data_IF_792943526883
#
_entry.id   IF_792943526883
#
_cell.length_a   1.000
_cell.length_b   1.000
_cell.length_c   1.000
_cell.angle_alpha   90.00
_cell.angle_beta   90.00
_cell.angle_gamma   90.00
#
_symmetry.space_group_name_H-M   'P 1'
#
loop_
_entity.id
_entity.type
_entity.pdbx_description
1 polymer ?
#
# COMPACT_ATOMS: atom_id res chain seq x y z
N UNK A 1 19.80 72.45 10.34
CA UNK A 1 19.69 71.05 11.64
C UNK A 1 18.62 70.54 11.58
N UNK A 2 17.61 70.58 10.33
CA UNK A 2 16.37 70.09 10.30
C UNK A 2 16.09 68.95 9.38
N UNK A 3 17.61 68.65 8.68
CA UNK A 3 17.54 67.39 7.86
C UNK A 3 17.71 66.02 8.22
N UNK A 4 18.00 65.86 9.44
CA UNK A 4 19.15 64.60 10.19
C UNK A 4 17.82 63.38 11.16
N UNK A 5 16.54 64.11 10.83
CA UNK A 5 15.50 62.87 10.99
C UNK A 5 14.42 62.35 10.28
N UNK A 6 14.96 62.28 9.02
CA UNK A 6 14.23 61.60 7.97
C UNK A 6 15.07 60.47 7.18
N UNK A 7 16.57 60.10 7.74
CA UNK A 7 16.86 58.91 6.98
C UNK A 7 16.91 57.73 8.19
N UNK A 8 16.10 57.52 9.14
CA UNK A 8 16.16 56.65 10.04
C UNK A 8 14.96 55.37 9.89
N UNK A 9 14.03 55.84 8.75
CA UNK A 9 12.58 55.03 8.51
C UNK A 9 12.66 54.28 7.82
N UNK A 10 13.61 54.08 6.82
CA UNK A 10 13.36 53.23 5.54
C UNK A 10 14.54 51.95 5.50
N UNK A 11 15.05 52.07 6.76
CA UNK A 11 15.45 50.84 7.02
C UNK A 11 14.78 49.28 7.65
N UNK A 12 13.87 50.04 7.86
CA UNK A 12 12.91 48.60 8.48
C UNK A 12 12.21 47.60 7.67
N UNK A 13 12.13 47.58 6.42
CA UNK A 13 11.20 47.00 5.89
C UNK A 13 11.73 45.98 4.63
N UNK A 14 12.87 45.13 5.62
CA UNK A 14 13.52 44.22 4.69
C UNK A 14 13.65 42.86 5.30
N UNK A 15 12.94 42.68 6.11
CA UNK A 15 13.32 41.79 7.39
C UNK A 15 12.30 40.63 6.57
N UNK A 16 12.84 40.03 5.42
CA UNK A 16 13.25 38.84 4.85
C UNK A 16 11.88 37.84 5.26
N UNK A 17 11.08 37.86 4.02
CA UNK A 17 10.24 36.58 4.20
C UNK A 17 11.02 35.16 3.88
N UNK A 18 11.76 35.13 4.78
CA UNK A 18 12.24 33.02 4.88
C UNK A 18 10.93 32.41 4.91
N UNK A 19 10.24 32.16 3.34
CA UNK A 19 9.21 31.41 3.20
C UNK A 19 10.42 30.33 3.32
N UNK A 20 10.35 29.99 4.08
CA UNK A 20 11.19 27.97 4.23
C UNK A 20 9.91 27.29 2.93
N UNK A 21 10.14 27.22 1.90
CA UNK A 21 9.80 26.49 1.32
C UNK A 21 10.35 24.99 1.56
N UNK A 22 9.51 24.25 2.38
CA UNK A 22 9.30 22.90 3.28
C UNK A 22 9.11 22.53 1.59
N UNK A 23 10.39 21.93 1.11
CA UNK A 23 10.12 21.18 0.13
C UNK A 23 10.02 19.27 1.18
N UNK A 24 8.72 19.25 1.35
CA UNK A 24 8.75 17.67 1.54
C UNK A 24 9.32 16.87 0.60
N UNK A 25 10.40 16.37 1.38
CA UNK A 25 11.36 15.35 0.80
C UNK A 25 10.83 14.11 0.24
N UNK A 26 10.39 13.98 -1.26
CA UNK A 26 9.73 13.34 -2.19
C UNK A 26 11.08 12.06 -1.60
N UNK A 27 10.44 10.80 -1.15
CA UNK A 27 11.16 9.90 -0.83
C UNK A 27 11.56 9.97 -2.21
N UNK A 28 12.75 9.09 -2.56
CA UNK A 28 13.71 8.56 -3.57
C UNK A 28 12.88 7.37 -4.06
N UNK A 29 12.02 7.90 -5.27
CA UNK A 29 11.58 6.29 -5.70
C UNK A 29 10.12 6.56 -6.14
N UNK A 30 9.85 5.57 -7.15
CA UNK A 30 8.21 5.83 -7.69
C UNK A 30 7.55 5.44 -6.18
N UNK A 31 6.41 6.16 -6.85
CA UNK A 31 5.35 6.75 -5.89
C UNK A 31 4.42 4.70 -5.62
N UNK A 32 4.12 4.62 -4.20
CA UNK A 32 3.42 3.28 -4.56
C UNK A 32 2.42 3.97 -3.68
N UNK A 33 1.43 3.13 -3.53
CA UNK A 33 0.06 2.55 -2.86
C UNK A 33 -0.54 1.48 -2.21
N UNK A 34 -1.19 1.70 -1.29
CA UNK A 34 -1.67 0.50 -0.77
C UNK A 34 -3.27 0.24 -1.05
N UNK A 35 -3.03 -0.99 -0.43
CA UNK A 35 -4.73 -1.71 -1.10
C UNK A 35 -4.70 -3.21 0.59
N UNK A 36 -6.03 -2.62 0.44
CA UNK A 36 -6.52 -3.88 2.11
C UNK A 36 -7.84 -4.95 0.52
N UNK A 37 -7.27 -6.06 0.69
CA UNK A 37 -8.19 -6.95 0.22
C UNK A 37 -8.62 -7.90 1.41
N UNK A 38 -9.96 -8.38 1.61
CA UNK A 38 -10.45 -9.39 2.33
C UNK A 38 -10.17 -10.49 1.42
N UNK A 39 -9.49 -11.59 2.07
CA UNK A 39 -9.69 -13.04 1.50
C UNK A 39 -10.00 -13.88 2.51
N UNK A 40 -9.97 -14.91 1.91
CA UNK A 40 -10.68 -16.31 2.51
C UNK A 40 -9.51 -17.40 3.08
N UNK A 41 -8.36 -16.57 3.32
CA UNK A 41 -7.15 -17.44 3.63
C UNK A 41 -7.88 -17.51 5.17
N UNK A 42 -7.25 -18.97 6.19
CA UNK A 42 -7.48 -19.51 7.39
C UNK A 42 -6.58 -19.52 8.24
N UNK A 43 -5.13 -19.87 7.49
CA UNK A 43 -4.29 -19.81 8.59
C UNK A 43 -2.93 -19.44 8.15
N UNK A 44 -1.89 -19.47 8.76
CA UNK A 44 -0.50 -18.98 9.03
C UNK A 44 -0.07 -19.97 7.30
N UNK A 45 -0.27 -21.03 6.62
CA UNK A 45 0.02 -21.68 5.73
C UNK A 45 -0.43 -20.77 4.37
N UNK A 46 -1.43 -20.15 4.84
CA UNK A 46 -2.14 -19.20 3.78
C UNK A 46 -1.48 -18.31 3.85
N UNK A 47 -0.95 -17.74 4.80
CA UNK A 47 -0.70 -16.38 4.86
C UNK A 47 1.25 -16.34 3.60
N UNK A 48 1.45 -17.64 4.19
CA UNK A 48 3.03 -17.65 3.52
C UNK A 48 2.98 -17.98 2.05
N UNK A 49 1.46 -18.79 1.54
CA UNK A 49 1.07 -19.01 -0.37
C UNK A 49 0.68 -17.57 -0.62
N UNK A 50 0.00 -16.46 0.18
CA UNK A 50 0.16 -15.68 -0.47
C UNK A 50 0.41 -14.17 -0.49
N UNK A 51 1.42 -14.50 0.25
CA UNK A 51 2.59 -13.17 0.46
C UNK A 51 3.64 -13.84 -0.68
N UNK A 52 3.72 -14.66 -0.09
CA UNK A 52 4.73 -15.65 -1.55
C UNK A 52 4.14 -15.42 -3.19
N UNK A 53 2.80 -15.88 -3.30
CA UNK A 53 2.54 -15.55 -4.66
C UNK A 53 2.49 -13.57 -4.72
N UNK A 54 2.25 -12.88 -3.97
CA UNK A 54 2.06 -11.57 -4.55
C UNK A 54 3.73 -10.78 -4.31
N UNK A 55 4.37 -12.04 -4.07
CA UNK A 55 6.04 -11.19 -4.24
C UNK A 55 6.28 -11.68 -5.87
N UNK A 56 5.89 -12.38 -6.51
CA UNK A 56 6.18 -12.28 -7.45
C UNK A 56 5.20 -11.64 -8.51
N UNK A 57 4.42 -11.20 -8.02
CA UNK A 57 3.41 -10.07 -9.30
C UNK A 57 4.18 -8.45 -9.27
N UNK A 58 4.20 -8.44 -10.43
CA UNK A 58 4.61 -7.12 -11.34
C UNK A 58 3.83 -5.99 -10.53
N UNK A 59 5.10 -5.35 -9.89
CA UNK A 59 4.49 -3.78 -9.32
C UNK A 59 4.42 -4.14 -7.81
N UNK A 60 4.86 -5.32 -7.20
CA UNK A 60 3.79 -5.36 -5.93
C UNK A 60 5.08 -5.21 -5.06
N UNK A 61 5.18 -4.04 -4.09
CA UNK A 61 6.67 -3.85 -3.60
C UNK A 61 6.48 -4.46 -2.31
N UNK A 62 5.29 -5.14 -1.13
CA UNK A 62 5.21 -5.98 -0.05
C UNK A 62 3.66 -6.57 -0.03
N UNK A 63 3.41 -7.22 0.71
CA UNK A 63 2.59 -8.00 0.81
C UNK A 63 2.32 -8.68 2.13
N UNK A 64 1.20 -8.19 2.95
CA UNK A 64 1.12 -8.90 4.49
C UNK A 64 -0.14 -9.51 4.97
N UNK A 65 -0.68 -10.10 5.08
CA UNK A 65 -1.55 -11.13 5.33
C UNK A 65 -1.77 -10.81 7.17
N UNK A 66 -2.80 -10.89 7.34
CA UNK A 66 -3.30 -10.73 8.98
C UNK A 66 -3.89 -11.46 9.04
N UNK A 67 -3.61 -12.80 9.44
CA UNK A 67 -4.67 -13.94 9.64
C UNK A 67 -5.58 -13.91 10.66
N UNK A 68 -5.84 -13.45 11.16
CA UNK A 68 -7.33 -13.33 12.87
C UNK A 68 -8.19 -12.36 11.18
N UNK A 69 -8.08 -11.31 10.84
CA UNK A 69 -8.78 -10.58 10.06
C UNK A 69 -8.75 -10.94 8.57
N UNK A 70 -8.20 -11.95 7.95
CA UNK A 70 -8.47 -12.51 7.32
C UNK A 70 -7.45 -11.40 5.59
N UNK A 71 -7.53 -10.15 6.21
CA UNK A 71 -6.85 -8.66 5.32
C UNK A 71 -5.74 -8.98 5.02
N UNK A 72 -5.63 -9.14 3.67
CA UNK A 72 -4.34 -9.06 2.77
C UNK A 72 -4.14 -7.13 2.62
N UNK A 73 -2.96 -6.59 3.14
CA UNK A 73 -2.55 -5.54 2.56
C UNK A 73 -1.07 -5.07 2.03
N UNK A 74 -1.40 -5.11 0.62
CA UNK A 74 -0.45 -4.71 -0.71
C UNK A 74 -0.49 -3.59 -0.66
N UNK A 75 1.20 -3.00 -0.53
CA UNK A 75 1.73 -2.07 -1.51
C UNK A 75 2.72 -2.09 -2.54
N UNK A 76 2.19 -2.04 -3.28
CA UNK A 76 2.32 -2.02 -5.17
C UNK A 76 2.58 -0.40 -5.46
N UNK A 77 3.47 -0.14 -6.66
CA UNK A 77 3.51 0.68 -7.71
C UNK A 77 1.91 1.06 -8.66
N UNK A 78 1.33 1.78 -8.58
CA UNK A 78 0.38 1.85 -9.49
C UNK A 78 0.51 2.18 -10.71
N UNK A 79 2.11 2.28 -10.94
CA UNK A 79 2.39 2.25 -12.68
C UNK A 79 2.79 0.94 -13.50
N UNK A 80 2.24 0.14 -12.38
CA UNK A 80 2.83 -1.50 -12.98
C UNK A 80 2.05 -2.39 -12.68
N UNK A 81 0.89 -1.88 -11.65
CA UNK A 81 -0.65 -2.58 -11.74
C UNK A 81 -1.31 -1.71 -10.98
N UNK A 82 -2.63 -2.63 -10.75
CA UNK A 82 -4.16 -2.26 -10.25
C UNK A 82 -4.49 -3.16 -9.02
N UNK A 83 -5.38 -2.65 -8.41
CA UNK A 83 -6.19 -3.03 -7.19
C UNK A 83 -6.80 -4.15 -8.00
N UNK A 84 -7.66 -4.15 -8.58
CA UNK A 84 -8.25 -5.53 -10.02
C UNK A 84 -7.29 -6.37 -10.54
N UNK A 85 -6.30 -6.24 -10.53
CA UNK A 85 -5.03 -7.30 -11.37
C UNK A 85 -4.91 -7.82 -9.91
N UNK A 86 -4.31 -7.26 -8.79
CA UNK A 86 -3.85 -7.56 -7.46
C UNK A 86 -5.37 -8.67 -7.17
N UNK A 87 -6.29 -8.88 -7.22
CA UNK A 87 -7.71 -9.22 -6.64
C UNK A 87 -7.84 -10.29 -7.84
N UNK A 88 -7.16 -10.16 -8.99
CA UNK A 88 -7.41 -11.60 -10.25
C UNK A 88 -5.80 -12.64 -9.49
N UNK A 89 -5.13 -11.78 -9.34
CA UNK A 89 -3.66 -12.35 -8.66
C UNK A 89 -3.88 -13.67 -7.23
N UNK A 90 -5.02 -12.67 -6.07
CA UNK A 90 -5.02 -13.51 -5.31
C UNK A 90 -6.14 -14.69 -5.34
N UNK A 91 -7.10 -14.60 -6.19
CA UNK A 91 -8.02 -15.58 -6.98
C UNK A 91 -7.34 -16.99 -8.02
N UNK A 92 -6.26 -16.71 -8.68
CA UNK A 92 -5.17 -17.43 -9.22
C UNK A 92 -4.66 -18.31 -7.83
N UNK A 93 -4.68 -17.62 -7.05
CA UNK A 93 -3.44 -18.37 -5.56
C UNK A 93 -4.78 -19.33 -4.88
N UNK A 94 -5.57 -18.97 -5.21
CA UNK A 94 -6.68 -19.43 -4.80
C UNK A 94 -7.50 -19.50 -3.73
N UNK A 95 -7.84 -18.59 -3.64
CA UNK A 95 -8.91 -17.45 -2.39
C UNK A 95 -9.73 -16.84 -2.77
N UNK A 96 -10.81 -16.48 -2.22
CA UNK A 96 -11.69 -14.87 -2.44
C UNK A 96 -10.87 -13.90 -2.47
N UNK A 97 -11.17 -12.80 -2.94
CA UNK A 97 -10.79 -11.52 -3.25
C UNK A 97 -11.86 -10.62 -2.95
N UNK A 98 -12.02 -9.93 -1.88
CA UNK A 98 -13.80 -8.98 -1.46
C UNK A 98 -14.58 -9.68 -1.85
N UNK A 99 -15.36 -9.04 -2.60
CA UNK A 99 -16.55 -10.41 -3.34
C UNK A 99 -16.22 -11.25 -3.90
N UNK A 100 -14.98 -11.19 -5.23
CA UNK A 100 -14.88 -11.94 -6.18
C UNK A 100 -14.41 -13.24 -5.52
N UNK A 101 -14.98 -14.79 -6.03
CA UNK A 101 -14.68 -15.77 -5.86
C UNK A 101 -13.32 -16.19 -6.22
N UNK A 102 -12.67 -16.94 -5.94
CA UNK A 102 -11.01 -17.71 -6.00
C UNK A 102 -11.76 -18.37 -7.53
N UNK A 103 -10.74 -18.52 -8.10
CA UNK A 103 -10.26 -19.80 -9.05
C UNK A 103 -10.78 -20.68 -9.23
N UNK A 104 -11.88 -21.72 -9.39
CA UNK A 104 -12.10 -23.23 -8.91
C UNK A 104 -10.99 -23.78 -8.82
N UNK A 105 -10.11 -24.29 -9.87
CA UNK A 105 -8.83 -25.17 -10.06
C UNK A 105 -7.80 -24.64 -9.00
N UNK A 106 -7.54 -23.27 -8.68
CA UNK A 106 -7.26 -23.03 -7.71
C UNK A 106 -7.22 -23.05 -6.20
N UNK A 107 -8.54 -23.03 -5.93
CA UNK A 107 -8.86 -23.58 -5.24
C UNK A 107 -9.10 -24.78 -4.27
N UNK A 108 -9.76 -26.04 -5.23
CA UNK A 108 -9.43 -26.94 -5.30
C UNK A 108 -7.69 -27.70 -4.99
N UNK A 109 -7.04 -27.07 -5.31
CA UNK A 109 -5.65 -27.83 -5.26
C UNK A 109 -5.15 -27.10 -3.96
N UNK A 110 -5.69 -26.39 -3.03
CA UNK A 110 -5.82 -25.69 -2.09
C UNK A 110 -5.03 -27.16 -1.14
N UNK A 111 -4.39 -27.25 0.05
CA UNK A 111 -4.21 -27.74 0.78
C UNK A 111 -5.93 -28.09 1.95
N UNK A 112 -6.16 -28.89 2.40
CA UNK A 112 -7.47 -29.04 3.19
C UNK A 112 -7.43 -27.98 4.23
N UNK A 113 -6.21 -27.86 5.02
CA UNK A 113 -6.20 -26.84 5.96
C UNK A 113 -6.67 -25.23 5.36
N UNK A 114 -6.04 -24.55 4.47
CA UNK A 114 -6.31 -23.59 3.70
C UNK A 114 -7.83 -23.60 3.13
N UNK A 115 -8.32 -24.65 3.15
CA UNK A 115 -10.06 -24.75 2.64
C UNK A 115 -10.44 -23.83 3.38
N UNK A 116 -11.59 -22.59 3.08
CA UNK A 116 -12.50 -21.63 3.22
C UNK A 116 -13.52 -22.39 4.17
N UNK A 117 -13.75 -23.56 4.19
CA UNK A 117 -14.69 -23.84 4.75
C UNK A 117 -14.25 -24.61 6.68
N UNK A 118 -12.99 -24.06 6.48
CA UNK A 118 -12.29 -24.12 8.12
C UNK A 118 -12.59 -22.90 8.52
N UNK A 119 -12.35 -22.52 9.95
CA UNK A 119 -12.16 -21.55 10.90
C UNK A 119 -10.80 -20.98 10.47
N UNK A 120 -10.65 -20.01 11.00
CA UNK A 120 -9.48 -19.17 11.36
C UNK A 120 -8.60 -19.70 12.33
N UNK A 121 -7.34 -20.13 12.26
CA UNK A 121 -6.73 -20.92 12.79
C UNK A 121 -5.08 -20.59 12.86
#
# INVERSE_FOLDING_TARGET
>A
MKSFKLLFLAVFALLAHTTTAQTTAKAKGPATEQVQLKTSAVCDMCKTRLEKAMAYEKGVQAAVLDVPTQVLTVTYRPDKTTPAALRTAVQKTGYDADSEPAEARAYDRLPDCCKKTNAVH
#
